data_IF_289917026713
#
_entry.id   IF_289917026713
#
_cell.length_a   1.000
_cell.length_b   1.000
_cell.length_c   1.000
_cell.angle_alpha   90.00
_cell.angle_beta   90.00
_cell.angle_gamma   90.00
#
_symmetry.space_group_name_H-M   'P 1'
#
loop_
_entity.id
_entity.type
_entity.pdbx_description
1 polymer ?
#
# COMPACT_ATOMS: atom_id res chain seq x y z
N UNK A 1 -20.86 2.85 6.16
CA UNK A 1 -21.31 1.81 4.84
C UNK A 1 -20.82 1.87 3.66
N UNK A 2 -21.43 1.54 2.74
CA UNK A 2 -20.14 1.07 1.60
C UNK A 2 -19.78 2.68 0.68
N UNK A 3 -20.27 3.39 0.86
CA UNK A 3 -20.06 4.69 0.37
C UNK A 3 -18.64 5.50 1.22
N UNK A 4 -18.99 5.27 2.46
CA UNK A 4 -18.13 5.60 3.42
C UNK A 4 -16.93 4.88 3.45
N UNK A 5 -17.20 3.23 3.27
CA UNK A 5 -15.66 2.71 3.28
C UNK A 5 -15.12 2.66 2.35
N UNK A 6 -15.45 3.46 0.80
CA UNK A 6 -14.69 3.55 -0.19
C UNK A 6 -14.47 4.96 -0.31
N UNK A 7 -14.67 5.52 0.38
CA UNK A 7 -14.29 7.29 0.67
C UNK A 7 -12.79 6.78 1.29
N UNK A 8 -12.72 5.62 2.89
CA UNK A 8 -11.96 5.57 3.75
C UNK A 8 -10.60 5.07 3.05
N UNK A 9 -10.80 4.07 1.77
CA UNK A 9 -10.10 3.33 1.02
C UNK A 9 -9.23 4.28 0.35
N UNK A 10 -10.10 5.30 -0.49
CA UNK A 10 -9.44 6.18 -1.33
C UNK A 10 -8.80 7.27 0.01
N UNK A 11 -9.17 7.64 0.48
CA UNK A 11 -8.18 8.24 1.79
C UNK A 11 -6.94 7.55 1.95
N UNK A 12 -7.19 6.61 2.62
CA UNK A 12 -5.66 6.06 2.78
C UNK A 12 -4.73 5.98 1.16
N UNK A 13 -5.30 5.76 0.67
CA UNK A 13 -3.94 5.78 -0.79
C UNK A 13 -3.41 7.22 -1.17
N UNK A 14 -4.88 8.30 -0.56
CA UNK A 14 -4.53 9.67 -1.32
C UNK A 14 -3.67 10.69 -0.15
N UNK A 15 -3.80 10.07 0.91
CA UNK A 15 -3.12 10.87 1.97
C UNK A 15 -2.24 10.36 2.43
N UNK A 16 -1.99 8.62 2.93
CA UNK A 16 -1.06 8.05 3.24
C UNK A 16 0.45 8.21 2.34
N UNK A 17 -0.22 7.62 1.34
CA UNK A 17 0.67 6.95 0.37
C UNK A 17 0.83 8.58 -0.78
N UNK A 18 -0.07 9.05 -1.21
CA UNK A 18 0.16 9.83 -2.57
C UNK A 18 0.34 11.06 -1.53
N UNK A 19 0.26 11.59 -0.54
CA UNK A 19 0.94 12.86 -0.23
C UNK A 19 1.49 12.70 1.16
N UNK A 20 2.13 11.68 1.44
CA UNK A 20 3.17 10.93 2.05
C UNK A 20 2.76 11.37 3.97
N UNK A 21 1.20 11.22 4.32
CA UNK A 21 1.00 11.69 5.40
C UNK A 21 1.31 11.03 6.40
N UNK A 22 2.02 10.36 6.79
CA UNK A 22 2.63 8.98 7.84
C UNK A 22 1.45 9.08 9.03
N UNK A 23 0.89 10.28 10.04
CA UNK A 23 0.30 10.21 10.28
C UNK A 23 -1.02 9.89 10.35
N UNK A 24 -1.61 9.69 9.43
CA UNK A 24 -3.21 9.01 9.17
C UNK A 24 -3.02 7.22 8.79
N UNK A 25 -1.96 6.82 8.95
CA UNK A 25 -2.11 5.74 9.25
C UNK A 25 -2.28 5.28 10.59
N UNK A 26 -2.21 5.79 11.83
CA UNK A 26 -3.17 5.65 12.87
C UNK A 26 -4.14 6.11 12.76
N UNK A 27 -4.65 6.78 11.83
CA UNK A 27 -6.61 7.34 12.05
C UNK A 27 -6.95 5.92 11.21
N UNK A 28 -6.46 5.53 9.97
CA UNK A 28 -7.34 4.65 9.38
C UNK A 28 -7.01 3.35 9.59
N UNK A 29 -6.00 3.44 9.67
CA UNK A 29 -5.31 1.26 9.68
C UNK A 29 -4.99 1.03 11.98
N UNK A 30 -6.91 -0.32 12.26
CA UNK A 30 -6.44 -0.14 13.41
C UNK A 30 -5.62 -1.10 14.21
N UNK A 31 -5.35 -0.59 15.25
CA UNK A 31 -4.11 -1.08 16.20
C UNK A 31 -3.63 -2.77 16.09
N UNK A 32 -5.17 -3.38 16.08
CA UNK A 32 -4.85 -4.45 15.91
C UNK A 32 -5.25 -5.26 13.97
N UNK A 33 -5.16 -4.07 13.52
CA UNK A 33 -5.11 -4.67 12.37
C UNK A 33 -3.84 -5.21 11.41
N UNK A 34 -4.79 -5.99 10.51
CA UNK A 34 -3.73 -7.18 10.04
C UNK A 34 -3.39 -6.62 8.35
N UNK A 35 -2.51 -6.90 7.69
CA UNK A 35 -1.96 -6.73 6.21
C UNK A 35 -1.43 -7.62 5.76
N UNK A 36 -2.09 -8.57 4.95
CA UNK A 36 -1.38 -9.40 4.49
C UNK A 36 -0.86 -9.30 3.02
N UNK A 37 0.21 -10.09 2.45
CA UNK A 37 0.82 -9.28 0.97
C UNK A 37 1.77 -8.77 0.90
N UNK A 38 1.94 -7.77 1.59
CA UNK A 38 2.89 -6.99 1.73
C UNK A 38 4.21 -7.29 2.08
N UNK A 39 4.78 -8.27 2.86
CA UNK A 39 5.99 -8.89 3.36
C UNK A 39 6.32 -9.76 2.49
N UNK A 40 7.64 -10.22 2.87
CA UNK A 40 8.27 -11.80 2.18
C UNK A 40 7.59 -12.73 2.94
N UNK A 41 7.24 -12.65 3.70
CA UNK A 41 6.98 -13.84 4.65
C UNK A 41 5.18 -14.08 4.53
N UNK A 42 4.36 -15.02 3.78
CA UNK A 42 3.08 -15.13 4.08
C UNK A 42 2.47 -15.61 5.05
N UNK A 43 3.08 -15.98 5.97
CA UNK A 43 2.78 -16.66 6.79
C UNK A 43 3.29 -16.02 8.25
N UNK A 44 3.41 -14.33 8.31
CA UNK A 44 3.94 -13.29 9.15
C UNK A 44 3.70 -12.27 8.64
N UNK A 45 2.23 -11.78 8.61
CA UNK A 45 1.57 -10.41 7.90
C UNK A 45 1.84 -9.28 9.32
N UNK A 46 2.05 -8.02 8.31
CA UNK A 46 1.90 -7.06 8.81
C UNK A 46 0.97 -7.15 10.06
N UNK A 47 0.92 -6.23 11.62
CA UNK A 47 0.13 -6.03 12.26
C UNK A 47 0.38 -4.43 12.83
N UNK A 48 -0.52 -4.14 12.92
CA UNK A 48 -0.78 -2.97 13.38
C UNK A 48 -0.34 -1.43 13.14
N UNK A 49 -0.77 -0.11 12.74
CA UNK A 49 -0.17 0.95 12.59
C UNK A 49 2.31 0.71 12.64
N UNK A 50 2.27 0.21 13.80
CA UNK A 50 3.96 -0.06 14.36
C UNK A 50 4.30 -0.98 13.41
N UNK A 51 3.68 -2.17 13.21
CA UNK A 51 4.10 -3.16 12.14
C UNK A 51 4.46 -2.29 10.51
N UNK A 52 3.36 -1.43 10.05
CA UNK A 52 3.46 -1.06 8.86
C UNK A 52 4.58 0.02 8.66
N UNK A 53 4.74 0.62 9.83
CA UNK A 53 5.39 1.92 9.47
C UNK A 53 6.85 2.04 8.78
N UNK A 54 7.59 0.28 9.28
CA UNK A 54 8.81 0.02 8.09
C UNK A 54 8.36 -0.23 7.09
N UNK A 55 7.38 -0.97 6.59
CA UNK A 55 7.16 -1.43 5.18
C UNK A 55 7.22 0.19 4.44
N UNK A 56 5.85 0.98 5.01
CA UNK A 56 5.69 2.34 4.41
C UNK A 56 7.29 2.85 4.34
N UNK A 57 8.08 2.99 5.57
CA UNK A 57 9.37 4.03 5.11
C UNK A 57 10.46 3.46 4.18
N UNK A 58 10.48 2.30 4.05
CA UNK A 58 10.80 1.25 2.95
C UNK A 58 10.53 2.46 1.88
N UNK A 59 9.18 1.68 1.35
CA UNK A 59 8.62 2.75 0.29
C UNK A 59 9.26 4.15 -0.24
N UNK A 60 8.80 4.72 0.86
CA UNK A 60 8.61 6.44 0.74
C UNK A 60 9.79 6.55 0.38
N UNK A 61 11.14 6.27 0.92
CA UNK A 61 12.42 6.47 0.92
C UNK A 61 12.78 6.40 -0.72
N UNK A 62 12.36 4.59 -0.61
CA UNK A 62 12.86 4.98 -2.24
C UNK A 62 12.18 5.42 -3.83
N UNK A 63 11.22 5.54 -3.04
CA UNK A 63 10.36 6.37 -3.86
C UNK A 63 9.00 7.54 -3.53
N UNK A 64 9.89 8.16 -3.03
CA UNK A 64 9.10 9.83 -2.60
C UNK A 64 7.97 10.42 -3.64
N UNK A 65 8.16 10.27 -4.66
CA UNK A 65 6.88 10.70 -5.31
C UNK A 65 6.07 9.62 -5.96
N UNK A 66 6.07 7.90 -4.80
CA UNK A 66 4.92 7.04 -5.30
C UNK A 66 3.49 7.78 -5.64
N UNK A 67 3.07 7.70 -6.29
CA UNK A 67 1.39 7.59 -6.82
C UNK A 67 0.50 6.51 -7.03
N UNK A 68 -0.49 6.52 -6.11
CA UNK A 68 -1.34 5.16 -6.20
C UNK A 68 -2.71 5.54 -6.89
N UNK A 69 -2.86 5.41 -7.89
CA UNK A 69 -4.36 5.70 -9.08
C UNK A 69 -5.37 4.56 -8.37
N UNK A 70 -6.23 4.89 -8.15
CA UNK A 70 -7.63 4.06 -7.92
C UNK A 70 -8.35 3.92 -9.00
N UNK A 71 -8.45 2.55 -9.80
CA UNK A 71 -9.36 2.41 -11.22
C UNK A 71 -10.50 2.35 -11.39
N UNK A 72 -10.94 1.14 -10.24
CA UNK A 72 -11.87 1.10 -9.67
C UNK A 72 -12.06 0.33 -8.13
N UNK A 73 -13.53 0.52 -7.89
CA UNK A 73 -13.78 0.56 -6.40
C UNK A 73 -14.87 -0.43 -6.56
N UNK A 74 -15.40 -1.41 -5.90
CA UNK A 74 -16.57 -2.29 -5.24
C UNK A 74 -16.67 -2.57 -3.87
N UNK A 75 -17.81 -2.30 -3.65
CA UNK A 75 -17.90 -2.48 -2.01
C UNK A 75 -18.91 -3.51 -2.12
N UNK A 76 -19.10 -4.58 -0.72
CA UNK A 76 -19.96 -5.18 -0.39
C UNK A 76 -20.18 -5.40 1.02
N UNK A 77 -20.67 -4.94 1.92
CA UNK A 77 -20.86 -5.25 3.38
C UNK A 77 -19.61 -4.50 3.91
N UNK A 78 -18.71 -5.29 5.03
CA UNK A 78 -18.08 -4.28 5.04
C UNK A 78 -16.58 -4.35 5.05
N UNK A 79 -16.54 -5.07 3.40
CA UNK A 79 -15.05 -5.16 2.56
C UNK A 79 -15.53 -3.54 1.37
N UNK A 80 -13.91 -3.74 1.21
CA UNK A 80 -13.53 -3.31 -0.21
C UNK A 80 -12.72 -3.14 -0.90
N UNK A 81 -12.96 -3.76 -2.20
CA UNK A 81 -11.58 -3.92 -3.80
C UNK A 81 -11.60 -2.96 -4.03
N UNK A 82 -10.50 -2.77 -4.48
CA UNK A 82 -9.81 -1.82 -5.30
C UNK A 82 -8.63 -2.31 -6.25
N UNK A 83 -8.87 -1.89 -6.99
CA UNK A 83 -7.60 -1.72 -8.31
C UNK A 83 -6.86 -1.03 -8.69
N UNK A 84 -5.83 -0.77 -8.61
CA UNK A 84 -5.13 0.51 -8.75
C UNK A 84 -4.11 0.00 -9.67
N UNK A 85 -3.56 1.55 -10.02
CA UNK A 85 -2.33 1.90 -10.87
C UNK A 85 -1.79 2.29 -10.02
N UNK A 86 0.00 1.73 -9.69
CA UNK A 86 1.15 2.74 -9.41
C UNK A 86 2.07 3.54 -9.83
N UNK A 87 2.59 4.01 -9.88
CA UNK A 87 3.78 4.93 -10.39
C UNK A 87 4.82 5.51 -9.31
N UNK A 88 6.19 5.57 -9.82
CA UNK A 88 6.71 6.32 -9.06
C UNK A 88 8.30 6.25 -9.66
N UNK A 89 8.92 6.85 -9.34
CA UNK A 89 10.81 7.11 -9.96
C UNK A 89 11.41 6.54 -8.91
N UNK A 90 12.84 5.66 -9.25
CA UNK A 90 13.32 4.82 -7.96
C UNK A 90 14.69 5.95 -7.46
N UNK A 91 14.30 6.90 -6.95
CA UNK A 91 15.26 7.85 -6.00
C UNK A 91 15.88 7.52 -4.71
N UNK A 92 15.85 6.72 -3.95
CA UNK A 92 16.31 5.98 -2.82
C UNK A 92 16.77 4.80 -2.98
N UNK A 93 17.49 4.24 -1.99
CA UNK A 93 17.59 2.75 -1.78
C UNK A 93 16.29 1.83 -1.29
N UNK A 94 16.50 0.63 -2.28
CA UNK A 94 15.34 -0.51 -1.94
C UNK A 94 16.20 -1.39 -2.05
N UNK A 95 15.97 -2.24 -0.66
CA UNK A 95 16.01 -3.58 -0.63
C UNK A 95 17.61 -4.20 -1.12
N UNK A 96 18.46 -2.79 -0.36
CA UNK A 96 20.13 -2.91 -0.62
C UNK A 96 20.53 -2.16 -1.96
N UNK A 97 19.55 -2.43 -2.98
CA UNK A 97 19.82 -1.23 -3.90
C UNK A 97 19.99 0.02 -4.36
N UNK A 98 21.10 1.14 -5.06
CA UNK A 98 20.69 1.81 -4.82
C UNK A 98 20.16 2.67 -5.80
N UNK A 99 19.65 3.86 -5.50
CA UNK A 99 19.01 4.41 -6.42
C UNK A 99 18.95 4.69 -8.03
N UNK A 100 18.18 3.90 -8.88
CA UNK A 100 18.78 3.74 -10.33
C UNK A 100 18.03 4.56 -11.23
N UNK A 101 17.07 5.95 -11.09
CA UNK A 101 16.19 6.90 -11.40
C UNK A 101 15.65 6.09 -12.16
N UNK A 102 14.92 5.49 -12.01
CA UNK A 102 14.05 4.10 -13.38
C UNK A 102 12.88 4.44 -13.11
N UNK A 103 11.95 4.96 -14.04
CA UNK A 103 10.26 5.11 -13.59
C UNK A 103 10.08 3.47 -13.44
N UNK A 104 9.26 3.93 -12.61
CA UNK A 104 8.30 2.20 -12.68
C UNK A 104 6.58 2.68 -12.73
N UNK A 105 6.25 1.30 -12.52
CA UNK A 105 5.10 1.16 -12.96
C UNK A 105 4.24 -0.57 -12.70
N UNK A 106 3.39 -0.15 -12.26
CA UNK A 106 2.80 -1.78 -11.69
C UNK A 106 1.51 -1.72 -11.16
N UNK A 107 0.86 -2.72 -11.24
CA UNK A 107 -0.91 -2.83 -11.02
C UNK A 107 -1.10 -3.65 -9.32
N UNK A 108 -2.09 -3.54 -8.86
CA UNK A 108 -2.38 -4.28 -7.89
C UNK A 108 -4.09 -3.87 -7.46
N UNK A 109 -4.50 -4.95 -6.79
CA UNK A 109 -5.77 -5.59 -6.09
C UNK A 109 -5.15 -5.09 -4.41
N UNK A 110 -6.01 -4.37 -3.69
CA UNK A 110 -6.05 -4.61 -2.56
C UNK A 110 -7.61 -4.69 -2.18
N UNK A 111 -8.05 -5.85 -0.79
CA UNK A 111 -9.38 -6.06 -0.71
C UNK A 111 -8.69 -6.00 0.94
N UNK A 112 -10.06 -4.70 1.71
CA UNK A 112 -9.29 -3.88 3.04
C UNK A 112 -11.24 -4.42 3.73
N UNK A 113 -10.73 -4.86 4.78
CA UNK A 113 -12.35 -5.22 6.01
C UNK A 113 -12.01 -3.70 6.76
N UNK A 114 -13.51 -3.39 6.93
CA UNK A 114 -13.35 -2.05 7.36
C UNK A 114 -14.27 -2.09 9.05
N UNK A 115 -13.89 -1.85 10.29
CA UNK A 115 -14.89 -1.37 11.12
C UNK A 115 -14.67 -0.44 11.75
N UNK A 116 -15.65 0.13 12.64
CA UNK A 116 -15.34 1.28 13.07
C UNK A 116 -15.30 2.89 12.72
N UNK A 117 -14.92 2.82 11.37
CA UNK A 117 -13.96 3.69 10.31
C UNK A 117 -12.23 3.06 10.41
N UNK A 118 -12.10 2.34 10.77
CA UNK A 118 -10.69 1.72 10.46
C UNK A 118 -10.47 0.06 9.76
N UNK A 119 -9.24 0.33 8.91
CA UNK A 119 -8.92 -0.78 8.21
C UNK A 119 -8.82 -2.16 9.37
N UNK A 120 -9.51 -3.05 9.64
CA UNK A 120 -9.30 -4.13 10.62
C UNK A 120 -8.34 -5.17 9.68
N UNK A 121 -8.43 -5.17 8.54
CA UNK A 121 -8.20 -6.69 7.89
C UNK A 121 -7.40 -6.16 6.06
N UNK A 122 -6.64 -6.40 5.74
CA UNK A 122 -6.17 -5.77 4.69
C UNK A 122 -5.73 -7.04 3.73
N UNK A 123 -5.99 -7.39 2.68
CA UNK A 123 -5.28 -8.71 1.40
C UNK A 123 -4.52 -8.07 0.26
N UNK A 124 -3.44 -7.33 0.13
CA UNK A 124 -2.83 -7.13 -0.98
C UNK A 124 -2.33 -8.19 -1.99
N UNK A 125 -2.19 -7.90 -3.32
CA UNK A 125 -1.77 -8.42 -4.32
C UNK A 125 -1.42 -7.24 -5.22
N UNK A 126 -0.15 -7.27 -5.37
CA UNK A 126 0.57 -5.78 -5.92
C UNK A 126 1.72 -6.76 -6.65
N UNK A 127 2.03 -6.13 -8.09
CA UNK A 127 3.10 -6.95 -8.88
C UNK A 127 4.38 -6.61 -8.36
N UNK A 128 5.14 -6.77 -6.89
CA UNK A 128 6.02 -6.16 -6.61
C UNK A 128 7.28 -7.11 -7.69
N UNK A 129 6.79 -8.27 -8.39
CA UNK A 129 7.90 -8.98 -8.89
C UNK A 129 8.27 -7.98 -10.19
N UNK A 130 7.27 -6.98 -11.01
CA UNK A 130 7.69 -6.09 -12.07
C UNK A 130 8.16 -5.11 -11.47
N UNK A 131 8.04 -4.69 -10.43
CA UNK A 131 8.31 -3.74 -9.37
C UNK A 131 10.21 -3.95 -9.00
N UNK A 132 10.16 -5.45 -8.48
CA UNK A 132 11.48 -5.38 -8.57
C UNK A 132 12.31 -5.51 -9.79
N UNK A 133 12.22 -6.00 -10.97
CA UNK A 133 12.84 -6.41 -12.11
C UNK A 133 12.50 -4.47 -12.43
N UNK A 134 12.02 -3.56 -12.78
CA UNK A 134 12.26 -2.20 -13.25
C UNK A 134 12.99 -1.70 -12.37
N UNK A 135 13.73 -1.79 -10.76
CA UNK A 135 14.53 -1.57 -9.93
C UNK A 135 15.91 -2.31 -10.46
N UNK A 136 15.85 -3.06 -10.90
CA UNK A 136 17.15 -4.39 -11.25
C UNK A 136 17.76 -4.99 -10.45
N UNK A 137 16.14 -5.30 -9.45
CA UNK A 137 16.76 -6.83 -8.28
C UNK A 137 16.51 -7.92 -9.10
N UNK A 138 15.56 -7.84 -10.03
CA UNK A 138 15.50 -9.31 -11.00
C UNK A 138 16.34 -9.03 -12.32
N UNK A 139 16.68 -10.30 -13.15
CA UNK A 139 17.48 -10.14 -13.69
C UNK A 139 16.19 -11.08 -15.06
#
# INVERSE_FOLDING_TARGET
>A
MSEENKQLLQRWFDEVWNNGRADVIEELFDENGVAHGLGDDASNPIKGPSGYRPFYETFRQAFPNIMVVIEDMVAEGDKVAARCSVRAKHEGEFLGRAASHAPVAFTGIAIVRINNGKIVEAWNNFDFMTLHKQCGLLR
#
